data_IF_481122161087
#
_entry.id   IF_481122161087
#
_cell.length_a   1.000
_cell.length_b   1.000
_cell.length_c   1.000
_cell.angle_alpha   90.00
_cell.angle_beta   90.00
_cell.angle_gamma   90.00
#
_symmetry.space_group_name_H-M   'P 1'
#
loop_
_entity.id
_entity.type
_entity.pdbx_description
1 polymer ?
#
# COMPACT_ATOMS: atom_id res chain seq x y z
N UNK A 1 -10.45 -1.22 -68.35
CA UNK A 1 -9.50 -2.18 -67.53
C UNK A 1 -8.97 -1.12 -66.37
N UNK A 2 -9.29 0.05 -67.04
CA UNK A 2 -8.78 1.58 -65.88
C UNK A 2 -9.55 1.83 -65.23
N UNK A 3 -11.07 1.63 -64.83
CA UNK A 3 -11.78 2.08 -63.88
C UNK A 3 -11.83 0.94 -62.76
N UNK A 4 -11.15 -0.37 -63.21
CA UNK A 4 -11.47 -1.35 -61.91
C UNK A 4 -9.91 -0.87 -61.30
N UNK A 5 -8.64 -0.10 -62.09
CA UNK A 5 -7.86 0.00 -61.15
C UNK A 5 -8.13 1.30 -60.32
N UNK A 6 -8.70 2.30 -60.75
CA UNK A 6 -9.00 3.18 -59.92
C UNK A 6 -10.45 2.94 -58.24
N UNK A 7 -10.63 2.05 -58.67
CA UNK A 7 -12.01 1.34 -57.29
C UNK A 7 -10.85 0.79 -56.71
N UNK A 8 -10.04 -0.16 -57.07
CA UNK A 8 -9.09 -0.88 -55.74
C UNK A 8 -8.13 0.58 -55.48
N UNK A 9 -7.50 1.44 -56.07
CA UNK A 9 -6.91 2.36 -55.48
C UNK A 9 -7.64 3.01 -54.58
N UNK A 10 -8.94 3.53 -54.68
CA UNK A 10 -9.74 4.10 -53.34
C UNK A 10 -10.05 3.56 -51.99
N UNK A 11 -10.11 1.86 -52.56
CA UNK A 11 -10.09 1.00 -51.41
C UNK A 11 -8.89 0.77 -50.54
N UNK A 12 -7.61 0.91 -51.13
CA UNK A 12 -6.55 0.74 -50.06
C UNK A 12 -6.19 2.10 -49.71
N UNK A 13 -6.01 3.24 -50.83
CA UNK A 13 -6.03 4.73 -49.86
C UNK A 13 -7.25 4.64 -48.59
N UNK A 14 -8.63 4.22 -48.53
CA UNK A 14 -9.18 4.46 -47.55
C UNK A 14 -8.48 3.45 -46.45
N UNK A 15 -8.29 2.43 -46.41
CA UNK A 15 -7.66 1.01 -45.66
C UNK A 15 -6.16 1.72 -44.98
N UNK A 16 -5.54 1.93 -46.06
CA UNK A 16 -4.54 3.26 -45.25
C UNK A 16 -4.45 4.26 -44.17
N UNK A 17 -5.89 4.77 -44.55
CA UNK A 17 -6.42 6.00 -43.48
C UNK A 17 -6.88 5.83 -42.25
N UNK A 18 -7.88 4.63 -42.47
CA UNK A 18 -8.36 3.93 -41.81
C UNK A 18 -7.03 3.22 -40.20
N UNK A 19 -6.14 2.93 -41.05
CA UNK A 19 -5.02 2.21 -40.02
C UNK A 19 -4.09 3.54 -39.11
N UNK A 20 -3.77 4.64 -40.02
CA UNK A 20 -3.35 5.61 -39.83
C UNK A 20 -3.71 6.50 -38.54
N UNK A 21 -5.46 6.32 -38.59
CA UNK A 21 -6.09 6.85 -38.03
C UNK A 21 -6.12 5.97 -36.43
N UNK A 22 -6.17 4.53 -36.75
CA UNK A 22 -6.58 3.69 -35.41
C UNK A 22 -4.91 3.51 -35.04
N UNK A 23 -3.90 3.43 -35.56
CA UNK A 23 -3.23 3.94 -35.01
C UNK A 23 -2.61 5.15 -34.01
N UNK A 24 -2.93 5.89 -34.77
CA UNK A 24 -2.63 7.18 -34.06
C UNK A 24 -3.76 7.73 -32.33
N UNK A 25 -5.43 7.33 -32.93
CA UNK A 25 -6.04 7.01 -31.82
C UNK A 25 -5.32 6.21 -30.80
N UNK A 26 -5.08 4.64 -30.97
CA UNK A 26 -4.32 4.12 -29.54
C UNK A 26 -3.16 4.83 -28.85
N UNK A 27 -1.81 5.53 -30.23
CA UNK A 27 -1.17 6.00 -29.15
C UNK A 27 -1.32 7.29 -28.37
N UNK A 28 -2.41 7.83 -28.65
CA UNK A 28 -3.26 9.50 -28.10
C UNK A 28 -4.17 8.12 -26.87
N UNK A 29 -4.55 7.49 -26.94
CA UNK A 29 -4.96 6.43 -25.65
C UNK A 29 -4.20 5.85 -25.05
N UNK A 30 -3.00 5.32 -25.16
CA UNK A 30 -1.45 5.04 -24.31
C UNK A 30 -0.99 6.17 -24.41
N UNK A 31 -0.77 7.22 -24.73
CA UNK A 31 -0.21 8.67 -24.31
C UNK A 31 -1.20 9.29 -23.05
N UNK A 32 -2.76 8.83 -23.22
CA UNK A 32 -3.49 9.86 -22.23
C UNK A 32 -3.26 8.89 -20.83
N UNK A 33 -3.55 7.06 -20.98
CA UNK A 33 -2.94 6.23 -20.01
C UNK A 33 -1.80 6.77 -19.20
N UNK A 34 -0.47 6.70 -20.37
CA UNK A 34 0.76 7.19 -19.37
C UNK A 34 0.83 8.30 -18.68
N UNK A 35 0.48 9.30 -19.17
CA UNK A 35 0.34 10.81 -18.60
C UNK A 35 -0.52 11.13 -17.61
N UNK A 36 -1.40 10.27 -17.12
CA UNK A 36 -1.86 9.98 -15.85
C UNK A 36 -0.92 9.27 -15.39
N UNK A 37 -0.21 8.30 -15.41
CA UNK A 37 0.34 7.34 -14.94
C UNK A 37 2.08 8.11 -14.24
N UNK A 38 2.39 8.63 -15.12
CA UNK A 38 3.87 9.76 -14.88
C UNK A 38 3.44 11.12 -14.44
N UNK A 39 2.92 11.02 -12.98
CA UNK A 39 2.66 12.21 -12.03
C UNK A 39 4.25 12.15 -11.30
N UNK A 40 5.33 12.91 -11.82
CA UNK A 40 6.35 13.43 -11.18
C UNK A 40 6.32 13.26 -9.69
N UNK A 41 6.75 12.62 -8.68
CA UNK A 41 6.40 12.13 -7.22
C UNK A 41 6.89 13.31 -6.53
N UNK A 42 5.94 14.70 -6.82
CA UNK A 42 6.29 15.79 -5.70
C UNK A 42 5.68 15.13 -4.30
N UNK A 43 6.63 14.69 -3.49
CA UNK A 43 6.30 14.37 -1.97
C UNK A 43 5.13 15.85 -2.10
N UNK A 44 4.65 15.79 -1.02
CA UNK A 44 3.50 16.53 -0.32
C UNK A 44 4.59 16.88 0.95
N UNK A 45 4.85 18.27 0.95
CA UNK A 45 5.68 19.05 1.67
C UNK A 45 5.38 18.70 3.04
N UNK A 46 3.74 18.10 3.52
CA UNK A 46 3.15 18.00 4.55
C UNK A 46 4.20 16.81 5.25
N UNK A 47 4.18 16.81 6.80
CA UNK A 47 4.27 15.95 7.33
C UNK A 47 3.67 15.45 8.50
N UNK A 48 3.42 13.56 8.51
CA UNK A 48 2.27 13.34 9.52
C UNK A 48 2.76 13.16 10.90
N UNK A 49 2.03 13.40 12.16
CA UNK A 49 2.05 13.45 13.21
C UNK A 49 1.68 12.41 13.79
N UNK A 50 2.05 11.74 14.83
CA UNK A 50 0.90 11.16 15.43
C UNK A 50 -0.68 11.35 15.63
N UNK A 51 -0.65 13.02 15.77
CA UNK A 51 -2.05 13.44 16.26
C UNK A 51 -3.12 13.46 15.01
N UNK A 52 -1.82 13.19 13.48
CA UNK A 52 -2.84 13.16 12.37
C UNK A 52 -3.72 11.88 12.03
N UNK A 53 -2.85 10.84 12.81
CA UNK A 53 -2.86 9.03 12.42
C UNK A 53 -3.96 8.94 13.51
N UNK A 54 -4.03 9.69 14.76
CA UNK A 54 -5.47 9.32 15.72
C UNK A 54 -6.69 10.23 14.96
N UNK A 55 -6.71 11.07 14.27
CA UNK A 55 -7.86 11.67 13.71
C UNK A 55 -8.10 10.79 12.27
N UNK A 56 -7.08 10.04 11.42
CA UNK A 56 -7.66 9.35 10.64
C UNK A 56 -7.39 8.26 10.71
N UNK A 57 -8.06 7.80 12.20
CA UNK A 57 -8.22 6.19 12.69
C UNK A 57 -9.14 6.00 11.92
N UNK A 58 -9.39 4.44 11.91
CA UNK A 58 -10.26 3.65 10.87
C UNK A 58 -11.55 3.89 11.55
N UNK A 59 -12.43 3.58 10.76
CA UNK A 59 -14.11 4.46 10.99
C UNK A 59 -14.43 5.32 11.12
N UNK A 60 -12.79 6.62 10.39
CA UNK A 60 -13.14 7.98 10.72
C UNK A 60 -13.82 8.13 8.89
N UNK A 61 -14.23 9.29 8.53
CA UNK A 61 -14.60 9.79 7.15
C UNK A 61 -13.42 9.57 5.74
N UNK A 62 -13.23 8.99 4.89
CA UNK A 62 -12.29 9.33 4.35
C UNK A 62 -11.87 10.72 3.59
N UNK A 63 -13.02 11.39 3.59
CA UNK A 63 -12.49 12.81 3.04
C UNK A 63 -11.63 13.80 4.22
N UNK A 64 -11.50 13.65 4.72
CA UNK A 64 -10.67 13.83 6.03
C UNK A 64 -9.32 13.83 5.47
N UNK A 65 -8.86 12.31 4.89
CA UNK A 65 -8.09 11.83 4.72
C UNK A 65 -7.68 12.55 3.57
N UNK A 66 -8.20 13.49 2.45
CA UNK A 66 -7.58 13.76 1.01
C UNK A 66 -7.74 15.60 2.18
N UNK A 67 -8.12 16.20 2.67
CA UNK A 67 -7.56 17.37 3.41
C UNK A 67 -6.32 17.32 4.09
N UNK A 68 -6.31 15.95 5.03
CA UNK A 68 -4.90 16.51 5.67
C UNK A 68 -3.60 16.14 4.79
N UNK A 69 -4.32 14.92 4.01
CA UNK A 69 -2.78 14.27 3.39
C UNK A 69 -2.48 14.83 1.75
N UNK A 70 -3.45 15.69 1.79
CA UNK A 70 -3.97 15.95 -0.05
C UNK A 70 -4.34 14.73 -1.15
N UNK A 71 -4.00 15.23 -2.31
CA UNK A 71 -4.29 14.09 -3.30
C UNK A 71 -3.67 12.60 -3.42
N UNK A 72 -4.00 11.54 -3.26
CA UNK A 72 -3.31 10.57 -3.34
C UNK A 72 -2.27 10.76 -4.63
N UNK A 73 -1.35 9.66 -4.40
CA UNK A 73 -0.53 9.86 -6.16
C UNK A 73 -1.29 8.12 -6.25
N UNK A 74 -1.71 7.67 -5.70
CA UNK A 74 -2.05 5.99 -6.62
C UNK A 74 -3.31 5.61 -6.19
N UNK A 75 -4.34 5.36 -7.25
CA UNK A 75 -5.81 4.86 -6.92
C UNK A 75 -5.86 3.61 -7.00
N UNK A 76 -6.45 2.70 -6.47
CA UNK A 76 -6.56 1.19 -6.85
C UNK A 76 -8.02 0.83 -6.59
N UNK A 77 -8.69 0.19 -7.36
CA UNK A 77 -10.24 -0.41 -7.23
C UNK A 77 -10.27 -1.82 -6.80
N UNK A 78 -8.85 -2.34 -6.87
CA UNK A 78 -8.64 -3.67 -6.21
C UNK A 78 -7.41 -3.65 -5.28
N UNK A 79 -7.28 -4.62 -4.25
CA UNK A 79 -5.96 -4.68 -3.38
C UNK A 79 -5.65 -6.28 -2.59
N UNK A 80 -5.05 -6.95 -2.17
CA UNK A 80 -4.74 -7.92 -1.67
C UNK A 80 -4.87 -7.83 0.03
N UNK A 81 -5.25 -8.55 0.71
CA UNK A 81 -4.89 -8.96 1.93
C UNK A 81 -4.44 -9.36 2.49
N UNK A 82 -3.29 -8.76 3.68
CA UNK A 82 -1.95 -10.19 3.82
C UNK A 82 -2.04 -11.30 4.23
N UNK A 83 -3.41 -11.65 4.84
CA UNK A 83 -3.25 -12.89 5.69
C UNK A 83 -3.73 -14.22 4.37
N UNK A 84 -4.94 -13.41 3.49
CA UNK A 84 -5.73 -14.50 2.99
C UNK A 84 -4.69 -14.41 1.71
N UNK A 85 -3.67 -13.34 1.13
CA UNK A 85 -3.54 -13.06 -0.28
C UNK A 85 -4.65 -13.10 -1.54
N UNK A 86 -6.14 -12.82 -1.09
CA UNK A 86 -7.00 -12.61 -2.19
C UNK A 86 -7.25 -11.29 -2.20
N UNK A 87 -7.00 -11.16 -3.82
CA UNK A 87 -7.25 -10.14 -4.34
C UNK A 87 -8.41 -9.51 -4.46
N UNK A 88 -8.90 -8.73 -3.65
CA UNK A 88 -10.27 -8.00 -3.37
C UNK A 88 -10.78 -7.13 -3.99
N UNK A 89 -12.30 -6.30 -4.09
CA UNK A 89 -12.80 -5.36 -4.59
C UNK A 89 -12.62 -4.34 -3.15
N UNK A 90 -11.54 -3.31 -3.31
CA UNK A 90 -11.57 -2.21 -2.11
C UNK A 90 -10.78 -1.28 -2.89
N UNK A 91 -11.53 -0.24 -2.49
CA UNK A 91 -10.55 1.12 -2.96
C UNK A 91 -9.41 1.58 -1.59
N UNK A 92 -8.16 1.56 -2.50
CA UNK A 92 -7.10 1.48 -2.17
C UNK A 92 -6.20 3.13 -2.01
N UNK A 93 -5.82 4.22 -1.94
CA UNK A 93 -5.56 5.55 -1.74
C UNK A 93 -3.76 5.38 -1.42
N UNK A 94 -2.94 5.60 -2.53
CA UNK A 94 -1.82 5.57 -1.67
C UNK A 94 -1.61 7.17 -1.82
N UNK A 95 -0.94 7.41 -0.47
CA UNK A 95 -0.05 8.80 -0.29
C UNK A 95 1.22 8.86 0.04
N UNK A 96 1.89 10.02 -0.65
CA UNK A 96 3.10 10.33 -0.37
C UNK A 96 3.34 11.88 -0.23
N UNK A 97 3.63 11.76 1.49
CA UNK A 97 4.04 12.70 2.30
C UNK A 97 5.58 12.85 2.66
N UNK A 98 6.01 14.10 3.19
CA UNK A 98 7.45 14.04 3.66
C UNK A 98 8.81 12.66 4.14
N UNK A 99 7.56 12.39 5.23
CA UNK A 99 8.20 11.50 6.04
C UNK A 99 7.68 10.03 6.51
N UNK A 100 6.56 10.18 5.81
CA UNK A 100 6.07 8.36 5.16
C UNK A 100 4.87 8.32 3.63
N UNK A 101 4.95 7.28 3.52
CA UNK A 101 4.47 6.50 2.72
C UNK A 101 3.01 5.57 3.18
N UNK A 102 1.93 6.36 2.82
CA UNK A 102 0.41 6.07 3.92
C UNK A 102 0.13 5.72 2.70
N UNK A 103 -1.13 3.95 2.87
CA UNK A 103 -2.07 3.82 2.20
C UNK A 103 -2.99 3.38 3.17
N UNK A 104 -4.12 3.95 2.11
CA UNK A 104 -5.51 4.14 3.45
C UNK A 104 -6.41 3.35 2.46
N UNK A 105 -7.66 2.20 3.08
CA UNK A 105 -8.28 1.96 1.91
C UNK A 105 -9.89 2.01 2.92
N UNK A 106 -10.75 1.74 1.91
CA UNK A 106 -12.10 1.91 2.07
C UNK A 106 -13.01 1.31 0.92
N UNK A 107 -13.89 0.32 1.66
CA UNK A 107 -14.85 -0.60 1.01
C UNK A 107 -15.79 0.30 0.03
N UNK A 108 -16.38 1.13 1.06
CA UNK A 108 -17.49 1.78 0.53
C UNK A 108 -17.64 3.67 -0.06
N UNK A 109 -16.00 3.87 -0.12
CA UNK A 109 -15.46 5.39 -0.68
C UNK A 109 -15.39 6.18 0.35
N UNK A 110 -16.02 6.01 1.48
CA UNK A 110 -16.32 6.88 2.38
C UNK A 110 -15.41 7.21 3.69
N UNK A 111 -15.69 5.50 4.32
CA UNK A 111 -15.18 5.49 5.57
C UNK A 111 -13.86 4.73 5.32
N UNK A 112 -12.49 4.97 6.00
CA UNK A 112 -11.45 4.13 6.57
C UNK A 112 -11.70 3.09 7.34
N UNK A 113 -11.36 2.27 6.06
CA UNK A 113 -11.16 0.63 6.94
C UNK A 113 -9.79 0.24 7.67
N UNK A 114 -8.46 0.29 7.47
CA UNK A 114 -7.61 0.79 7.18
C UNK A 114 -6.00 1.83 7.07
N UNK A 115 -5.08 1.54 7.59
CA UNK A 115 -4.38 2.81 7.24
C UNK A 115 -2.80 1.88 7.60
N UNK A 116 -2.13 1.96 6.44
CA UNK A 116 -0.77 1.31 6.51
C UNK A 116 0.16 2.29 6.51
N UNK A 117 1.19 2.38 7.15
CA UNK A 117 2.34 3.57 6.83
C UNK A 117 3.63 3.04 6.86
N UNK A 118 4.31 3.59 6.38
CA UNK A 118 5.85 3.55 5.80
C UNK A 118 6.66 4.52 6.36
N UNK A 119 7.27 4.78 7.26
CA UNK A 119 8.03 6.39 7.75
C UNK A 119 9.17 5.61 6.48
N UNK A 120 9.19 7.20 5.73
CA UNK A 120 10.57 7.87 4.70
C UNK A 120 12.09 8.19 5.47
N UNK A 121 11.45 9.00 6.81
CA UNK A 121 12.51 9.59 7.55
C UNK A 121 12.50 9.41 9.34
N UNK A 122 13.62 9.40 10.10
CA UNK A 122 13.36 9.20 11.47
C UNK A 122 12.30 10.37 12.21
N UNK A 123 12.04 11.70 11.39
CA UNK A 123 11.39 12.57 12.58
C UNK A 123 9.82 11.77 12.56
N UNK A 124 9.25 10.64 11.68
CA UNK A 124 8.24 10.17 11.97
C UNK A 124 8.59 9.55 13.38
N UNK A 125 6.93 9.79 13.85
CA UNK A 125 7.35 9.45 15.73
C UNK A 125 6.02 8.80 15.72
N UNK A 126 5.84 7.43 16.53
CA UNK A 126 4.34 6.75 16.59
C UNK A 126 4.34 6.49 18.27
N UNK A 127 3.43 6.99 18.74
CA UNK A 127 2.82 6.50 20.20
C UNK A 127 2.07 5.52 19.78
N UNK A 128 2.63 4.03 20.08
CA UNK A 128 1.82 2.84 19.71
C UNK A 128 1.60 1.84 20.99
N UNK A 129 0.09 1.77 21.04
CA UNK A 129 -0.02 0.15 21.69
C UNK A 129 -1.17 -0.35 21.45
N UNK A 130 -1.03 -1.63 21.40
CA UNK A 130 0.19 -2.69 21.90
C UNK A 130 1.53 -2.35 21.37
N UNK A 131 2.51 -2.08 22.44
CA UNK A 131 3.90 -2.25 21.72
C UNK A 131 4.41 -3.71 21.87
N UNK A 132 4.80 -4.45 21.19
CA UNK A 132 5.30 -5.56 21.27
C UNK A 132 6.50 -6.02 22.09
N UNK A 133 7.43 -4.81 22.09
CA UNK A 133 8.59 -4.08 22.71
C UNK A 133 8.67 -3.43 24.69
N UNK A 134 7.22 -3.56 24.78
CA UNK A 134 6.69 -2.91 26.40
C UNK A 134 7.28 -1.49 26.17
N UNK A 135 7.64 -0.81 25.09
CA UNK A 135 8.21 0.63 24.96
C UNK A 135 6.65 1.83 25.22
N UNK A 136 7.08 2.61 25.46
CA UNK A 136 6.05 3.67 25.51
C UNK A 136 5.68 4.27 24.27
N UNK A 137 6.78 4.66 23.32
CA UNK A 137 6.93 4.98 21.56
C UNK A 137 8.30 4.28 21.22
N UNK A 138 7.38 4.19 19.36
CA UNK A 138 8.19 3.39 18.41
C UNK A 138 8.65 4.10 17.71
N UNK A 139 9.99 4.08 17.52
CA UNK A 139 10.44 4.73 16.84
C UNK A 139 11.08 4.02 15.48
N UNK A 140 10.56 3.56 14.27
CA UNK A 140 10.67 2.61 12.82
C UNK A 140 12.28 3.12 12.47
N UNK A 141 12.19 1.73 11.85
CA UNK A 141 14.09 1.36 11.75
C UNK A 141 14.74 1.54 12.43
N UNK A 142 14.17 1.99 13.69
CA UNK A 142 15.19 1.61 15.12
C UNK A 142 15.16 0.63 16.03
N UNK A 143 13.40 0.75 16.05
CA UNK A 143 13.06 -0.14 17.33
C UNK A 143 12.85 -1.21 16.81
N UNK A 144 13.55 -2.54 17.24
CA UNK A 144 13.77 -4.01 16.93
C UNK A 144 12.78 -4.99 18.10
N UNK A 145 11.85 -5.98 17.53
CA UNK A 145 11.44 -6.92 18.23
C UNK A 145 12.60 -7.54 19.26
N UNK A 146 11.97 -7.78 20.57
CA UNK A 146 13.07 -7.90 21.58
C UNK A 146 12.73 -8.92 22.58
N UNK A 147 11.64 -9.23 21.93
CA UNK A 147 10.73 -10.34 23.42
C UNK A 147 10.16 -11.57 22.51
N UNK A 148 10.02 -12.81 23.38
CA UNK A 148 8.89 -13.62 22.84
C UNK A 148 7.77 -12.98 22.13
N UNK A 149 7.18 -13.07 21.17
CA UNK A 149 5.74 -12.46 20.64
C UNK A 149 5.03 -13.74 21.41
N UNK A 150 3.68 -12.73 22.43
CA UNK A 150 2.48 -13.73 22.89
C UNK A 150 2.21 -14.64 21.74
N UNK A 151 1.62 -15.84 22.14
CA UNK A 151 1.24 -16.90 21.14
C UNK A 151 -0.43 -16.22 20.58
N UNK A 152 -0.90 -15.24 21.23
CA UNK A 152 -2.23 -14.81 20.44
C UNK A 152 -2.06 -13.90 19.19
N UNK A 153 -0.27 -13.15 19.17
CA UNK A 153 -0.77 -12.95 17.96
C UNK A 153 -0.54 -13.52 16.75
N UNK A 154 -1.47 -13.27 15.81
CA UNK A 154 -1.54 -13.87 14.55
C UNK A 154 -0.10 -13.19 13.54
N UNK A 155 0.27 -14.31 13.03
CA UNK A 155 1.89 -14.05 12.44
C UNK A 155 1.97 -14.59 10.96
N UNK A 156 2.87 -14.04 10.00
CA UNK A 156 2.80 -14.56 8.64
C UNK A 156 3.77 -13.84 8.23
N UNK A 157 4.47 -14.42 6.85
CA UNK A 157 5.51 -13.65 6.17
C UNK A 157 4.77 -13.06 4.92
N UNK A 158 5.15 -11.78 4.41
CA UNK A 158 5.58 -11.32 2.99
C UNK A 158 6.52 -11.60 2.12
N UNK A 159 6.24 -12.19 1.17
CA UNK A 159 7.82 -12.26 -0.28
C UNK A 159 7.05 -12.64 -1.48
N UNK A 160 7.47 -11.14 -1.87
CA UNK A 160 7.23 -10.58 -3.19
C UNK A 160 9.03 -10.61 -4.06
N UNK A 161 8.83 -10.19 -5.44
CA UNK A 161 9.95 -9.54 -5.69
C UNK A 161 11.26 -8.76 -5.45
N UNK A 162 10.55 -7.74 -4.62
CA UNK A 162 11.71 -6.53 -3.68
C UNK A 162 11.20 -6.88 -2.74
N UNK A 163 10.37 -7.73 -1.63
CA UNK A 163 9.74 -7.13 -0.32
C UNK A 163 9.37 -8.66 0.55
N UNK A 164 10.72 -8.18 1.27
CA UNK A 164 10.53 -9.62 2.28
C UNK A 164 10.21 -8.96 3.73
N UNK A 165 9.10 -9.59 4.37
CA UNK A 165 8.96 -8.93 5.77
C UNK A 165 8.15 -9.93 6.61
N UNK A 166 8.08 -9.51 7.69
CA UNK A 166 7.66 -10.60 8.98
C UNK A 166 5.85 -9.29 8.73
N UNK A 167 4.90 -10.22 9.25
CA UNK A 167 3.97 -10.03 9.66
C UNK A 167 3.60 -10.31 10.94
N UNK A 168 3.01 -9.14 11.54
CA UNK A 168 2.57 -9.58 13.46
C UNK A 168 1.66 -8.63 13.51
N UNK A 169 0.46 -9.54 13.85
CA UNK A 169 -0.65 -8.81 14.19
C UNK A 169 -1.82 -9.24 15.63
N UNK A 170 -2.06 -7.98 15.97
CA UNK A 170 -2.45 -8.18 17.80
C UNK A 170 -4.00 -7.50 17.51
N UNK A 171 -5.04 -8.05 18.08
CA UNK A 171 -6.66 -7.67 17.69
C UNK A 171 -6.51 -6.53 19.77
N UNK A 172 -6.95 -5.50 19.59
CA UNK A 172 -6.65 -5.08 21.10
C UNK A 172 -8.37 -4.50 21.84
N UNK A 173 -9.42 -5.00 20.83
CA UNK A 173 -10.93 -4.95 21.58
C UNK A 173 -10.81 -3.72 22.06
N UNK A 174 -10.34 -2.97 22.27
CA UNK A 174 -10.58 -1.49 22.90
C UNK A 174 -9.52 -0.41 23.02
N UNK A 175 -9.00 0.02 22.11
CA UNK A 175 -7.81 1.29 22.11
C UNK A 175 -8.67 2.33 20.55
N UNK A 176 -8.06 3.14 20.41
CA UNK A 176 -8.54 4.24 18.81
C UNK A 176 -8.20 3.38 18.29
N UNK A 177 -7.57 2.15 17.90
CA UNK A 177 -7.42 1.13 16.77
C UNK A 177 -8.11 -0.57 17.38
N UNK A 178 -8.40 -0.84 16.35
CA UNK A 178 -9.29 -2.44 16.87
C UNK A 178 -8.08 -3.27 16.39
N UNK A 179 -7.32 -3.67 15.49
CA UNK A 179 -5.95 -4.15 15.26
C UNK A 179 -4.72 -3.76 14.74
N UNK A 180 -3.92 -3.92 15.62
CA UNK A 180 -2.54 -3.27 14.94
C UNK A 180 -1.52 -4.38 13.81
N UNK A 181 -0.78 -4.27 13.35
CA UNK A 181 0.12 -5.42 12.89
C UNK A 181 1.24 -4.42 12.06
N UNK A 182 2.45 -4.98 12.55
CA UNK A 182 3.44 -4.68 12.36
C UNK A 182 4.21 -5.44 11.37
N UNK A 183 5.18 -4.56 10.30
CA UNK A 183 5.39 -5.35 9.22
C UNK A 183 7.64 -5.14 9.31
N UNK A 184 8.05 -5.66 9.18
CA UNK A 184 9.28 -5.02 9.29
C UNK A 184 10.45 -6.30 9.11
N UNK A 185 11.73 -6.44 9.31
CA UNK A 185 12.85 -7.22 9.00
C UNK A 185 13.08 -8.88 9.80
N UNK A 186 13.28 -9.99 8.53
CA UNK A 186 13.21 -11.43 8.90
C UNK A 186 14.23 -11.40 9.01
N UNK A 187 15.31 -11.33 10.03
CA UNK A 187 17.14 -11.65 10.27
C UNK A 187 17.27 -12.92 10.06
N UNK A 188 16.46 -13.75 10.40
CA UNK A 188 16.92 -15.60 10.40
C UNK A 188 16.24 -15.75 8.38
N UNK A 189 15.57 -14.65 7.84
CA UNK A 189 14.96 -15.07 6.42
C UNK A 189 13.63 -15.97 6.45
N UNK A 190 13.38 -15.45 5.38
CA UNK A 190 11.45 -15.98 5.48
C UNK A 190 11.90 -17.65 5.20
N UNK A 191 12.49 -18.36 4.59
CA UNK A 191 12.49 -19.47 4.30
C UNK A 191 12.45 -20.54 5.84
N UNK A 192 13.52 -19.95 6.80
CA UNK A 192 13.56 -20.73 8.35
C UNK A 192 12.08 -20.25 8.57
N UNK A 193 11.54 -19.35 8.70
CA UNK A 193 10.19 -18.96 9.17
C UNK A 193 9.41 -19.98 8.54
N UNK A 194 9.25 -20.43 7.21
CA UNK A 194 8.39 -21.53 6.72
C UNK A 194 8.89 -22.85 6.83
N UNK A 195 9.79 -23.10 7.50
CA UNK A 195 10.13 -24.79 7.76
C UNK A 195 9.24 -24.77 9.42
N UNK A 196 9.40 -23.93 10.02
CA UNK A 196 9.49 -23.77 11.60
C UNK A 196 8.01 -23.19 12.10
N UNK A 197 7.55 -22.06 11.23
CA UNK A 197 6.22 -21.33 11.34
C UNK A 197 6.52 -20.53 13.07
N UNK A 198 7.30 -20.19 13.52
CA UNK A 198 7.48 -19.66 14.22
C UNK A 198 8.21 -18.37 14.24
N UNK A 199 7.26 -17.44 15.41
CA UNK A 199 7.73 -16.17 15.34
C UNK A 199 8.85 -16.03 15.83
N UNK A 200 10.26 -16.71 16.67
CA UNK A 200 11.43 -16.74 16.94
C UNK A 200 12.10 -16.34 15.52
N UNK A 201 11.81 -16.34 14.39
CA UNK A 201 12.51 -16.28 13.22
C UNK A 201 12.52 -14.31 13.28
N UNK A 202 11.73 -13.67 13.56
CA UNK A 202 11.07 -12.05 13.92
C UNK A 202 12.15 -11.15 14.76
N UNK A 203 12.56 -12.14 15.98
CA UNK A 203 13.31 -11.73 16.96
C UNK A 203 14.56 -11.02 16.37
N UNK A 204 14.85 -9.82 16.88
CA UNK A 204 15.82 -8.64 16.20
C UNK A 204 15.54 -8.18 15.03
N UNK A 205 14.21 -8.20 14.40
CA UNK A 205 14.23 -7.66 13.18
C UNK A 205 13.73 -6.14 13.44
N UNK A 206 13.73 -5.05 13.04
CA UNK A 206 13.74 -4.19 13.15
C UNK A 206 11.85 -3.30 12.68
N UNK A 207 11.39 -2.87 13.07
CA UNK A 207 9.90 -2.36 12.70
C UNK A 207 9.85 -1.42 11.45
N UNK A 208 9.61 -1.66 10.34
CA UNK A 208 9.72 -0.65 8.92
C UNK A 208 8.46 -0.19 8.82
N UNK A 209 7.33 -0.46 9.21
CA UNK A 209 5.91 -0.13 8.96
C UNK A 209 4.81 -0.72 10.37
N UNK A 210 3.52 0.02 9.79
CA UNK A 210 2.94 -0.38 10.75
C UNK A 210 1.28 -0.19 9.56
N UNK A 211 0.35 -1.33 10.31
CA UNK A 211 -0.79 -1.23 9.65
C UNK A 211 -1.82 -0.97 11.00
N UNK A 212 -2.85 -0.61 10.63
CA UNK A 212 -3.66 -0.05 11.79
C UNK A 212 -5.12 -0.46 11.11
N UNK A 213 -6.10 -1.60 11.31
CA UNK A 213 -7.38 -1.64 10.92
C UNK A 213 -8.60 -1.57 11.95
N UNK A 214 -9.58 -2.19 11.28
CA UNK A 214 -10.89 -1.89 11.91
C UNK A 214 -11.19 -3.45 12.23
N UNK A 215 -10.59 -4.13 11.48
CA UNK A 215 -10.90 -5.89 11.51
C UNK A 215 -9.72 -6.30 11.59
N UNK A 216 -9.56 -7.67 12.00
CA UNK A 216 -8.21 -8.75 12.15
C UNK A 216 -8.09 -8.93 10.01
N UNK A 217 -9.30 -8.77 9.49
CA UNK A 217 -8.93 -9.13 8.08
C UNK A 217 -7.99 -8.27 7.08
N UNK A 218 -8.77 -6.88 7.32
CA UNK A 218 -8.55 -5.51 6.10
C UNK A 218 -6.71 -5.01 6.49
N UNK A 219 -6.21 -6.01 6.38
CA UNK A 219 -4.69 -5.66 7.03
C UNK A 219 -3.95 -5.86 4.96
N UNK A 220 -3.40 -4.76 5.39
CA UNK A 220 -2.60 -4.41 4.05
C UNK A 220 -1.50 -3.37 3.70
N UNK A 221 -0.41 -4.16 2.69
CA UNK A 221 0.73 -3.58 2.84
C UNK A 221 1.26 -2.76 1.89
N UNK A 222 2.00 -2.14 2.05
CA UNK A 222 2.69 -1.03 0.40
C UNK A 222 3.81 -2.05 -0.20
N UNK A 223 3.24 -2.48 -1.17
CA UNK A 223 4.58 -3.14 -2.29
C UNK A 223 5.10 -2.32 -2.86
N UNK A 224 6.61 -2.77 -2.95
CA UNK A 224 7.58 -1.59 -3.58
C UNK A 224 7.21 -1.60 -5.05
N UNK A 225 6.42 -2.20 -5.70
CA UNK A 225 5.62 -2.07 -7.28
C UNK A 225 4.55 -1.29 -7.16
N UNK A 226 4.26 -0.64 -6.16
CA UNK A 226 3.20 0.19 -5.73
C UNK A 226 3.99 1.67 -5.86
N UNK A 227 5.28 1.72 -5.30
CA UNK A 227 5.45 3.36 -5.25
C UNK A 227 6.68 3.34 -6.47
N UNK A 228 6.44 2.21 -7.75
CA UNK A 228 6.93 2.94 -8.77
C UNK A 228 6.36 3.60 -9.69
#
# INVERSE_FOLDING_TARGET
MTVTITILCSIISGLVVWICQQFYSNNKDRRTKNNLNVVNLSSSKKIVTSSILIDLKPGRNLELAFEMLGKPLKINTKDSQVFTNKEILINSYLFAVKNARIKITSKDKTVINSITIFPTDSSFRLEAHPNPMNNETITFNQSKLDRQIDKEWQHTVLVARHDESFVLTKYIGNSLYTTYTYFGDIPLGWRNYKKIHNTNGFINGFIKGICLSDTKEDIYYIYAYELR
#
